data_IF_579141895475
#
_entry.id   IF_579141895475
#
_cell.length_a   1.000
_cell.length_b   1.000
_cell.length_c   1.000
_cell.angle_alpha   90.00
_cell.angle_beta   90.00
_cell.angle_gamma   90.00
#
_symmetry.space_group_name_H-M   'P 1'
#
loop_
_entity.id
_entity.type
_entity.pdbx_description
1 polymer ?
#
# COMPACT_ATOMS: atom_id res chain seq x y z
N UNK A 1 -3.62 -19.55 -11.68
CA UNK A 1 -3.33 -18.14 -11.55
C UNK A 1 -4.16 -17.52 -10.39
N UNK A 2 -3.08 -16.88 -9.24
CA UNK A 2 -3.88 -16.78 -8.01
C UNK A 2 -5.59 -15.04 -8.60
N UNK A 3 -6.65 -15.14 -7.83
CA UNK A 3 -7.38 -15.09 -7.96
C UNK A 3 -7.67 -13.58 -8.16
N UNK A 4 -7.11 -12.70 -8.94
CA UNK A 4 -7.01 -11.52 -9.50
C UNK A 4 -8.68 -10.78 -9.25
N UNK A 5 -9.34 -11.02 -9.11
CA UNK A 5 -10.76 -10.74 -9.21
C UNK A 5 -11.15 -9.47 -7.98
N UNK A 6 -10.18 -9.66 -7.06
CA UNK A 6 -10.66 -8.69 -5.79
C UNK A 6 -9.71 -7.37 -6.05
N UNK A 7 -8.48 -7.46 -6.80
CA UNK A 7 -7.53 -6.23 -6.83
C UNK A 7 -7.59 -5.37 -7.58
N UNK A 8 -7.03 -3.84 -7.35
CA UNK A 8 -7.01 -3.22 -8.36
C UNK A 8 -5.99 -3.65 -9.71
N UNK A 9 -5.82 -3.32 -10.20
CA UNK A 9 -4.70 -3.64 -11.45
C UNK A 9 -3.95 -2.24 -11.72
N UNK A 10 -2.86 -2.14 -10.95
CA UNK A 10 -1.98 -1.07 -11.37
C UNK A 10 -2.53 -0.03 -10.64
N UNK A 11 -1.76 0.87 -9.78
CA UNK A 11 -1.62 2.06 -9.51
C UNK A 11 -0.06 1.88 -10.62
N UNK A 12 -0.38 2.30 -12.19
CA UNK A 12 0.53 2.11 -13.19
C UNK A 12 1.15 3.46 -13.62
N UNK A 13 2.76 3.67 -13.14
CA UNK A 13 3.44 4.58 -13.01
C UNK A 13 3.30 4.99 -11.37
N UNK A 14 3.57 4.65 -10.47
CA UNK A 14 4.65 5.72 -9.11
C UNK A 14 5.08 6.77 -9.77
N UNK A 15 4.00 7.78 -9.81
CA UNK A 15 4.46 9.38 -10.25
C UNK A 15 5.78 9.80 -9.17
N UNK A 16 5.65 9.45 -7.59
CA UNK A 16 6.60 9.84 -6.80
C UNK A 16 6.04 8.65 -5.51
N UNK A 17 7.37 8.44 -5.18
CA UNK A 17 7.14 7.30 -4.02
C UNK A 17 8.32 8.63 -2.54
N UNK A 18 8.20 8.55 -1.85
CA UNK A 18 8.48 9.32 -0.64
C UNK A 18 10.06 8.44 -0.41
N UNK A 19 10.86 9.15 0.31
CA UNK A 19 11.74 8.04 0.71
C UNK A 19 11.52 8.26 2.46
N UNK A 20 11.95 7.37 3.64
CA UNK A 20 11.45 7.17 4.82
C UNK A 20 12.62 6.54 5.47
N UNK A 21 12.85 6.69 6.95
CA UNK A 21 14.03 6.03 7.64
C UNK A 21 13.53 4.41 7.42
N UNK A 22 12.34 3.60 7.38
CA UNK A 22 12.32 2.73 7.48
C UNK A 22 12.81 1.88 6.53
N UNK A 23 13.30 2.46 5.12
CA UNK A 23 13.50 2.07 4.14
C UNK A 23 15.08 1.62 4.29
N UNK A 24 16.07 2.68 4.94
CA UNK A 24 17.02 2.88 5.43
C UNK A 24 17.48 1.71 6.24
N UNK A 25 16.11 1.60 7.36
CA UNK A 25 16.35 0.40 8.16
C UNK A 25 16.90 -1.02 7.61
N UNK A 26 15.90 -1.18 6.87
CA UNK A 26 15.10 -2.29 5.91
C UNK A 26 16.43 -2.40 4.90
N UNK A 27 16.56 -1.78 4.41
CA UNK A 27 18.01 -2.21 3.23
C UNK A 27 19.52 -2.39 3.93
N UNK A 28 19.54 -2.28 4.95
CA UNK A 28 21.18 -2.02 5.88
C UNK A 28 20.78 -3.38 6.57
N UNK A 29 19.40 -3.93 6.82
CA UNK A 29 19.32 -5.02 7.43
C UNK A 29 19.57 -5.24 8.78
N UNK A 30 19.11 -3.75 10.06
CA UNK A 30 19.09 -3.30 10.88
C UNK A 30 18.59 -4.04 11.75
N UNK A 31 17.15 -4.81 11.37
CA UNK A 31 16.50 -5.26 12.06
C UNK A 31 16.85 -6.88 11.67
N UNK A 32 17.85 -7.27 10.85
CA UNK A 32 17.71 -8.94 10.63
C UNK A 32 16.56 -9.25 9.94
N UNK A 33 15.60 -8.63 8.95
CA UNK A 33 14.43 -9.38 8.60
C UNK A 33 14.66 -8.78 6.97
N UNK A 34 15.46 -8.42 6.35
CA UNK A 34 15.72 -8.22 4.70
C UNK A 34 16.14 -9.44 4.21
N UNK A 35 14.90 -9.53 2.97
CA UNK A 35 14.56 -10.36 2.44
C UNK A 35 15.02 -9.58 1.04
N UNK A 36 16.49 -10.39 0.51
CA UNK A 36 17.01 -9.72 -0.50
C UNK A 36 16.72 -9.90 -1.73
N UNK A 37 16.62 -9.05 -2.91
CA UNK A 37 15.96 -9.25 -3.82
C UNK A 37 14.86 -7.88 -3.06
N UNK A 38 15.41 -7.37 -2.33
CA UNK A 38 14.60 -6.05 -1.86
C UNK A 38 14.20 -4.88 -2.74
N UNK A 39 12.96 -4.06 -2.65
CA UNK A 39 12.86 -2.97 -3.74
C UNK A 39 12.27 -2.19 -2.33
N UNK A 40 12.54 -0.91 -2.07
CA UNK A 40 11.86 -0.31 -0.57
C UNK A 40 10.73 0.94 -1.67
N UNK A 41 9.92 1.34 -0.23
CA UNK A 41 9.17 2.93 -0.72
C UNK A 41 7.81 2.14 -0.31
N UNK A 42 7.25 3.04 0.24
CA UNK A 42 6.10 2.49 0.73
C UNK A 42 4.95 4.07 1.27
N UNK A 43 5.52 5.09 0.90
CA UNK A 43 4.83 6.33 0.65
C UNK A 43 5.08 6.59 -1.11
N UNK A 44 4.04 5.89 -1.42
CA UNK A 44 3.41 5.84 -2.76
C UNK A 44 2.04 7.07 -3.73
N UNK A 45 2.43 7.41 -4.51
CA UNK A 45 1.37 8.49 -5.22
C UNK A 45 1.37 7.59 -6.55
N UNK A 46 0.37 7.31 -6.95
CA UNK A 46 0.03 7.08 -8.74
C UNK A 46 -1.51 7.20 -9.13
N UNK A 47 -1.56 7.23 -10.08
CA UNK A 47 -2.69 7.16 -11.12
C UNK A 47 -2.54 5.66 -11.25
N UNK A 48 -4.25 5.74 -11.37
CA UNK A 48 -4.83 4.23 -11.56
C UNK A 48 -5.08 3.70 -12.81
N UNK A 49 -4.19 2.49 -13.48
CA UNK A 49 -4.06 2.33 -14.83
C UNK A 49 -5.15 1.35 -15.23
N UNK A 50 -5.53 0.65 -14.31
CA UNK A 50 -6.39 -0.10 -14.80
C UNK A 50 -7.35 -1.18 -13.23
N UNK A 51 -8.16 -1.73 -13.38
CA UNK A 51 -8.96 -2.20 -12.13
C UNK A 51 -9.61 -3.40 -12.37
N UNK A 52 -9.25 -4.30 -11.40
CA UNK A 52 -9.95 -5.59 -11.35
C UNK A 52 -11.39 -5.63 -11.64
N UNK A 53 -12.60 -6.89 -12.07
CA UNK A 53 -13.76 -6.67 -12.77
C UNK A 53 -14.33 -6.22 -11.13
N UNK A 54 -13.72 -6.76 -9.93
CA UNK A 54 -14.81 -6.24 -8.64
C UNK A 54 -14.52 -5.27 -8.22
N UNK A 55 -13.38 -4.48 -8.51
CA UNK A 55 -13.60 -3.08 -8.07
C UNK A 55 -14.34 -2.16 -8.24
N UNK A 56 -15.31 -1.71 -6.91
CA UNK A 56 -16.00 -0.35 -7.07
C UNK A 56 -15.77 1.21 -6.82
N UNK A 57 -14.65 0.95 -5.91
CA UNK A 57 -14.17 2.33 -5.24
C UNK A 57 -13.53 2.98 -6.35
N UNK A 58 -12.69 2.56 -7.14
CA UNK A 58 -11.51 3.26 -7.83
C UNK A 58 -11.95 2.79 -9.80
N UNK A 59 -11.64 4.06 -10.65
CA UNK A 59 -11.42 3.56 -11.44
C UNK A 59 -10.22 4.41 -12.38
N UNK A 60 -9.74 3.29 -13.37
CA UNK A 60 -8.80 4.60 -14.25
C UNK A 60 -8.60 5.85 -14.33
N UNK A 61 -7.31 6.42 -14.37
CA UNK A 61 -7.39 8.19 -13.89
C UNK A 61 -7.43 8.75 -12.67
N UNK A 62 -7.72 7.85 -11.68
CA UNK A 62 -7.94 8.44 -10.45
C UNK A 62 -6.73 8.20 -9.55
N UNK A 63 -6.24 9.91 -9.21
CA UNK A 63 -5.32 9.72 -8.40
C UNK A 63 -5.40 9.39 -7.26
N UNK A 64 -4.20 7.80 -6.60
CA UNK A 64 -4.31 7.39 -5.40
C UNK A 64 -3.03 7.14 -4.67
N UNK A 65 -2.86 6.72 -3.68
CA UNK A 65 -1.57 6.06 -2.96
C UNK A 65 -1.83 4.87 -2.13
N UNK A 66 -0.90 4.22 -1.95
CA UNK A 66 -0.41 3.04 -1.28
C UNK A 66 0.88 3.58 -0.35
N UNK A 67 0.04 3.04 1.46
CA UNK A 67 0.56 3.37 2.26
C UNK A 67 1.83 2.15 2.79
N UNK A 68 1.86 1.98 4.33
CA UNK A 68 2.87 0.87 4.51
C UNK A 68 2.17 -0.29 4.74
N UNK A 69 1.29 -0.73 4.61
CA UNK A 69 0.18 -1.99 4.24
C UNK A 69 -0.83 -2.46 3.44
N UNK A 70 -0.02 -3.21 2.42
CA UNK A 70 -1.10 -3.67 1.38
C UNK A 70 -1.99 -5.23 1.12
N UNK A 71 -1.81 -5.63 2.04
CA UNK A 71 -3.02 -6.76 2.34
C UNK A 71 -2.91 -7.29 4.22
N UNK A 72 -3.85 -7.62 4.77
CA UNK A 72 -4.17 -8.35 5.84
C UNK A 72 -5.06 -9.61 5.74
N UNK A 73 -5.59 -10.27 6.97
CA UNK A 73 -5.81 -11.65 7.12
C UNK A 73 -7.25 -11.09 6.67
N UNK A 74 -7.79 -9.63 7.00
CA UNK A 74 -9.09 -9.72 6.87
C UNK A 74 -10.82 -10.39 8.01
N UNK A 75 -9.91 -10.85 8.57
CA UNK A 75 -11.29 -11.63 9.40
C UNK A 75 -10.85 -11.62 10.94
N UNK A 76 -9.72 -11.33 11.51
CA UNK A 76 -9.63 -10.82 12.80
C UNK A 76 -10.32 -9.81 13.30
N UNK A 77 -10.66 -9.58 14.75
CA UNK A 77 -10.77 -8.59 15.25
C UNK A 77 -10.79 -7.18 14.98
N UNK A 78 -9.17 -6.90 14.93
CA UNK A 78 -8.36 -5.93 14.14
C UNK A 78 -9.04 -5.21 12.66
N UNK A 79 -9.62 -6.48 11.78
CA UNK A 79 -9.88 -5.97 10.65
C UNK A 79 -10.89 -5.86 10.42
N UNK A 80 -12.05 -6.04 11.35
CA UNK A 80 -13.27 -5.65 11.35
C UNK A 80 -13.57 -4.34 11.80
N UNK A 81 -12.80 -4.32 12.96
CA UNK A 81 -12.72 -3.01 13.37
C UNK A 81 -11.96 -2.02 12.35
N UNK A 82 -11.85 -2.22 11.55
CA UNK A 82 -10.62 -1.07 10.58
C UNK A 82 -9.58 -0.88 10.88
N UNK A 83 -8.83 -1.62 12.02
CA UNK A 83 -7.56 -1.45 12.29
C UNK A 83 -6.44 -2.82 11.60
N UNK A 84 -6.32 -2.87 10.46
CA UNK A 84 -6.04 -3.93 9.82
C UNK A 84 -3.89 -3.35 9.84
N UNK A 85 -3.41 -2.76 10.73
CA UNK A 85 -2.42 -2.53 10.75
C UNK A 85 -1.84 -3.30 11.90
N UNK A 86 -2.72 -3.63 12.73
CA UNK A 86 -2.60 -4.55 14.10
C UNK A 86 -2.74 -5.92 13.38
N UNK A 87 -2.95 -6.33 12.73
CA UNK A 87 -3.08 -7.57 12.09
C UNK A 87 -1.76 -8.52 12.49
N UNK A 88 -2.04 -9.35 13.03
CA UNK A 88 -0.64 -10.26 12.66
C UNK A 88 -0.24 -10.99 11.22
N UNK A 89 -1.32 -10.82 10.56
CA UNK A 89 -1.08 -11.20 9.38
C UNK A 89 -1.49 -10.24 8.28
N UNK A 90 -0.64 -8.96 9.00
CA UNK A 90 -0.16 -7.79 7.68
C UNK A 90 1.04 -7.82 6.72
N UNK A 91 0.47 -7.44 5.47
CA UNK A 91 1.51 -7.45 4.58
C UNK A 91 1.43 -6.46 4.62
N UNK A 92 3.16 -5.64 4.44
CA UNK A 92 3.63 -4.84 4.14
C UNK A 92 3.84 -4.30 2.72
N UNK A 93 4.36 -3.26 2.25
CA UNK A 93 4.06 -2.75 1.25
C UNK A 93 5.66 -2.98 0.30
N UNK A 94 6.50 -2.94 1.32
CA UNK A 94 7.93 -4.11 0.74
C UNK A 94 8.34 -4.72 2.25
N UNK A 95 9.28 -5.64 1.68
CA UNK A 95 9.78 -6.43 2.73
C UNK A 95 8.63 -7.36 3.53
N UNK A 96 7.23 -7.24 3.10
CA UNK A 96 6.28 -7.83 3.64
C UNK A 96 6.63 -9.29 2.87
N UNK A 97 5.44 -10.19 3.43
CA UNK A 97 5.46 -12.04 3.15
C UNK A 97 3.99 -11.68 2.53
N UNK A 98 3.67 -11.94 1.34
CA UNK A 98 2.20 -11.43 0.85
C UNK A 98 1.57 -13.61 0.84
N UNK A 99 1.32 -13.88 1.58
CA UNK A 99 0.86 -15.26 2.06
C UNK A 99 -0.12 -15.55 0.59
N UNK A 100 -1.06 -14.38 0.40
CA UNK A 100 -2.04 -14.74 -0.45
C UNK A 100 -1.58 -15.06 -1.52
N UNK A 101 0.11 -15.15 -2.26
CA UNK A 101 0.24 -15.11 -3.16
C UNK A 101 1.54 -16.39 -3.26
N UNK A 102 1.68 -17.26 -2.07
CA UNK A 102 2.11 -17.96 -1.70
C UNK A 102 3.80 -17.59 -0.96
N UNK A 103 3.33 -16.76 -0.71
CA UNK A 103 4.36 -16.45 0.43
C UNK A 103 5.90 -15.71 -0.33
N UNK A 104 5.51 -14.96 -1.58
CA UNK A 104 6.34 -14.44 -1.86
C UNK A 104 6.54 -12.95 -1.40
N UNK A 105 7.57 -12.54 -1.35
CA UNK A 105 8.23 -11.19 -1.02
C UNK A 105 7.56 -10.05 -1.69
N UNK A 106 6.72 -9.17 -1.19
CA UNK A 106 6.61 -7.65 -1.54
C UNK A 106 7.22 -7.14 -1.84
N UNK A 107 7.11 -6.16 -3.10
CA UNK A 107 8.46 -5.00 -3.58
C UNK A 107 7.89 -3.88 -3.35
N UNK A 108 8.08 -2.93 -3.61
CA UNK A 108 7.98 -1.77 -2.61
C UNK A 108 7.95 -0.49 -3.83
N UNK A 109 7.34 0.75 -3.42
CA UNK A 109 6.95 1.44 -4.93
C UNK A 109 8.36 2.47 -4.96
N UNK A 110 9.95 2.23 -4.99
CA UNK A 110 10.68 2.15 -5.92
C UNK A 110 10.81 1.38 -6.93
N UNK A 111 9.41 1.24 -7.75
CA UNK A 111 9.28 0.43 -8.58
C UNK A 111 7.88 1.29 -10.02
N UNK A 112 7.86 0.63 -11.47
CA UNK A 112 7.10 1.91 -11.80
C UNK A 112 5.60 1.44 -11.31
N UNK A 113 4.89 -0.01 -10.79
CA UNK A 113 3.84 -0.26 -10.95
C UNK A 113 3.72 -1.03 -10.03
N UNK A 114 2.82 -0.93 -9.34
CA UNK A 114 2.51 -1.16 -8.05
C UNK A 114 0.59 -2.15 -7.96
N UNK A 115 0.34 -3.84 -7.52
CA UNK A 115 -0.79 -4.18 -7.38
C UNK A 115 -1.27 -4.33 -6.66
N UNK A 116 -2.34 -3.87 -6.05
CA UNK A 116 -2.57 -3.61 -4.19
C UNK A 116 -4.55 -3.69 -4.45
N UNK A 117 -4.95 -4.41 -3.22
CA UNK A 117 -6.16 -4.42 -3.04
C UNK A 117 -6.61 -3.09 -3.59
N UNK A 118 -7.73 -2.74 -3.66
CA UNK A 118 -8.86 -1.42 -3.25
C UNK A 118 -9.02 -1.15 -1.77
N UNK A 119 -8.94 -2.26 -0.73
CA UNK A 119 -8.97 -1.77 0.67
C UNK A 119 -8.05 -1.03 1.30
N UNK A 120 -6.83 -0.96 0.46
CA UNK A 120 -5.25 -0.49 0.93
C UNK A 120 -5.05 0.44 -0.11
N UNK A 121 -6.01 0.93 -0.65
CA UNK A 121 -5.15 2.27 -1.99
C UNK A 121 -6.60 3.24 -0.86
N UNK A 122 -5.95 4.44 -1.11
CA UNK A 122 -6.96 5.83 -0.73
C UNK A 122 -6.69 6.88 -1.70
N UNK A 123 -7.51 7.23 -1.97
CA UNK A 123 -7.62 8.59 -2.84
C UNK A 123 -7.22 9.93 -2.15
N UNK A 124 -6.14 10.30 -3.30
CA UNK A 124 -5.32 11.60 -2.82
C UNK A 124 -6.52 12.23 -3.21
N UNK A 125 -7.06 13.81 -2.34
CA UNK A 125 -8.12 14.72 -3.08
C UNK A 125 -7.62 15.90 -3.87
N UNK A 126 -7.96 15.70 -4.82
CA UNK A 126 -7.13 16.89 -6.05
C UNK A 126 -7.11 18.62 -5.43
N UNK A 127 -6.99 18.83 -4.00
CA UNK A 127 -6.31 19.98 -3.55
C UNK A 127 -5.02 19.88 -3.13
N UNK A 128 -4.40 18.14 -3.00
CA UNK A 128 -3.66 18.17 -2.51
C UNK A 128 -2.18 18.11 -3.94
N UNK A 129 -0.88 18.64 -3.87
CA UNK A 129 -0.15 18.38 -4.80
C UNK A 129 0.13 16.88 -4.81
N UNK A 130 0.41 16.26 -6.21
CA UNK A 130 0.65 14.83 -5.91
C UNK A 130 2.06 14.38 -5.45
N UNK A 131 2.86 15.67 -5.34
CA UNK A 131 4.49 15.74 -5.09
C UNK A 131 4.56 15.62 -3.20
N UNK A 132 3.43 15.47 -2.65
CA UNK A 132 3.48 15.49 -1.02
C UNK A 132 3.22 13.83 -0.48
N UNK A 133 4.17 13.11 -1.01
CA UNK A 133 4.16 11.50 -0.29
C UNK A 133 4.28 11.31 1.16
N UNK A 134 4.75 12.96 1.74
CA UNK A 134 4.92 12.96 3.21
C UNK A 134 3.44 13.42 3.69
N UNK A 135 2.80 13.94 3.18
CA UNK A 135 1.29 13.88 3.56
C UNK A 135 0.77 12.89 3.30
N UNK A 136 0.91 12.33 2.30
CA UNK A 136 0.39 11.06 1.87
C UNK A 136 0.46 9.87 2.85
N UNK A 137 1.98 9.62 4.13
CA UNK A 137 2.15 8.93 4.86
C UNK A 137 1.09 9.20 6.13
N UNK A 138 0.81 10.53 6.46
CA UNK A 138 0.06 11.03 7.48
C UNK A 138 -1.81 10.52 7.04
N UNK A 139 -1.52 10.26 5.67
CA UNK A 139 -2.98 10.34 5.19
C UNK A 139 -3.37 8.60 4.75
N UNK A 140 -2.58 7.65 4.39
CA UNK A 140 -2.71 6.71 3.66
C UNK A 140 -2.39 5.47 5.37
N UNK A 141 -1.98 6.53 6.14
CA UNK A 141 -2.02 5.78 7.69
C UNK A 141 -3.63 5.57 8.10
N UNK A 142 -4.62 4.80 6.81
CA UNK A 142 -5.50 4.23 7.32
C UNK A 142 -4.99 3.30 8.52
N UNK A 143 -4.01 2.59 8.48
CA UNK A 143 -2.96 1.78 9.68
C UNK A 143 -2.80 3.09 10.59
N UNK A 144 -3.14 4.14 10.82
CA UNK A 144 -2.70 5.02 12.20
C UNK A 144 -4.07 5.81 12.35
N UNK A 145 -4.88 5.65 12.54
CA UNK A 145 -6.24 6.42 12.74
C UNK A 145 -7.14 6.82 12.13
N UNK A 146 -8.15 6.45 12.04
CA UNK A 146 -9.39 7.21 11.57
C UNK A 146 -9.64 8.78 12.21
N UNK A 147 -8.83 9.41 11.68
CA UNK A 147 -8.72 11.38 12.91
C UNK A 147 -9.49 11.85 11.45
N UNK A 148 -9.43 12.41 10.68
CA UNK A 148 -10.54 13.11 10.18
C UNK A 148 -11.95 12.97 10.16
N UNK A 149 -12.51 13.44 10.85
CA UNK A 149 -13.77 13.57 10.73
C UNK A 149 -13.65 15.15 10.32
N UNK A 150 -14.21 15.15 9.18
CA UNK A 150 -14.74 16.48 9.17
C UNK A 150 -16.23 16.89 9.87
N UNK A 151 -16.02 17.61 10.75
CA UNK A 151 -16.83 18.28 10.58
C UNK A 151 -16.75 19.86 10.61
#
# INVERSE_FOLDING_TARGET
>A
MPDLRRRCFGAGISLYCGICHTDLHVIKNEWGNAMYSLVPGHEVVGTVTDVGRSVSKYKVGDTVGVGYCVDSCGSCECCGNGHENYCAGVVLTSNGVDHARGGAATLGGFSDVLVVSQHYVVRVPDSLPPTAPLRFCELASRCTVRWWSTD
#
